data_IF_136210531458
#
_entry.id   IF_136210531458
#
_cell.length_a   1.000
_cell.length_b   1.000
_cell.length_c   1.000
_cell.angle_alpha   90.00
_cell.angle_beta   90.00
_cell.angle_gamma   90.00
#
_symmetry.space_group_name_H-M   'P 1'
#
loop_
_entity.id
_entity.type
_entity.pdbx_description
1 polymer ?
#
# COMPACT_ATOMS: atom_id res chain seq x y z
N UNK A 1 37.75 12.84 -41.96
CA UNK A 1 38.93 12.05 -41.38
C UNK A 1 38.77 11.81 -39.56
N UNK A 2 38.29 10.60 -38.75
CA UNK A 2 39.05 10.14 -37.73
C UNK A 2 37.48 10.21 -36.96
N UNK A 3 36.71 8.70 -36.99
CA UNK A 3 36.61 7.75 -36.46
C UNK A 3 37.07 8.03 -34.47
N UNK A 4 36.44 7.14 -33.71
CA UNK A 4 36.66 6.78 -32.34
C UNK A 4 36.06 7.68 -30.89
N UNK A 5 35.37 7.35 -30.29
CA UNK A 5 35.61 6.15 -29.18
C UNK A 5 33.95 5.76 -28.67
N UNK A 6 34.00 4.07 -28.63
CA UNK A 6 32.47 3.51 -27.73
C UNK A 6 33.32 3.20 -26.67
N UNK A 7 32.53 2.76 -25.77
CA UNK A 7 33.12 1.89 -24.77
C UNK A 7 33.19 2.63 -23.17
N UNK A 8 32.36 2.73 -22.49
CA UNK A 8 31.53 1.28 -21.69
C UNK A 8 31.44 1.50 -19.98
N UNK A 9 30.31 0.90 -19.60
CA UNK A 9 30.83 0.48 -18.27
C UNK A 9 29.10 -0.51 -18.30
N UNK A 10 30.39 -2.23 -17.15
CA UNK A 10 29.55 -3.23 -17.00
C UNK A 10 30.28 -3.28 -15.64
N UNK A 11 29.26 -3.76 -14.62
CA UNK A 11 29.67 -4.17 -13.79
C UNK A 11 30.20 -3.93 -12.03
N UNK A 12 29.97 -3.71 -11.03
CA UNK A 12 30.50 -4.17 -9.70
C UNK A 12 29.29 -5.12 -8.63
N UNK A 13 29.47 -6.30 -8.77
CA UNK A 13 29.00 -7.33 -7.65
C UNK A 13 30.36 -7.63 -6.80
N UNK A 14 30.61 -7.11 -5.66
CA UNK A 14 31.00 -7.18 -5.16
C UNK A 14 31.01 -8.07 -3.30
N UNK A 15 31.11 -9.33 -3.33
CA UNK A 15 30.84 -10.49 -2.37
C UNK A 15 31.87 -10.20 -1.44
N UNK A 16 31.43 -9.62 0.02
CA UNK A 16 32.48 -9.74 1.12
C UNK A 16 32.80 -11.29 1.77
N UNK A 17 33.71 -11.96 1.45
CA UNK A 17 34.30 -13.10 2.19
C UNK A 17 35.33 -12.12 2.81
N UNK A 18 35.16 -12.45 4.63
CA UNK A 18 36.46 -12.26 4.78
C UNK A 18 36.70 -13.52 5.78
N UNK A 19 37.66 -14.05 5.45
CA UNK A 19 38.39 -14.95 6.31
C UNK A 19 39.44 -14.46 7.22
N UNK A 20 39.74 -14.66 8.45
CA UNK A 20 40.52 -14.37 9.34
C UNK A 20 41.47 -15.43 9.83
N UNK A 21 43.02 -15.03 9.35
CA UNK A 21 43.94 -16.09 9.76
C UNK A 21 44.22 -15.97 11.03
N UNK A 22 44.44 -17.28 11.49
CA UNK A 22 44.68 -17.64 12.81
C UNK A 22 46.45 -16.76 13.16
N UNK A 23 46.76 -16.59 14.38
CA UNK A 23 48.39 -16.43 14.88
C UNK A 23 48.07 -16.91 16.87
N UNK A 24 48.81 -18.17 16.60
CA UNK A 24 49.01 -18.17 18.34
C UNK A 24 49.86 -17.03 18.36
N UNK A 25 49.70 -16.83 19.85
CA UNK A 25 51.22 -16.36 20.87
C UNK A 25 50.42 -17.08 22.06
N UNK A 26 51.09 -17.99 22.30
CA UNK A 26 51.45 -18.74 23.81
C UNK A 26 51.84 -17.94 25.12
N UNK A 27 51.25 -17.82 25.83
CA UNK A 27 51.90 -17.15 27.20
C UNK A 27 51.60 -17.84 28.39
N UNK A 28 52.63 -18.58 28.61
CA UNK A 28 52.32 -19.88 29.92
C UNK A 28 52.77 -18.60 31.24
N UNK A 29 52.37 -18.20 32.13
CA UNK A 29 52.49 -17.63 32.84
C UNK A 29 51.39 -17.68 34.14
N UNK A 30 51.62 -18.97 34.79
CA UNK A 30 51.05 -19.09 36.37
C UNK A 30 52.15 -19.70 37.60
N UNK A 31 52.01 -18.65 38.56
CA UNK A 31 50.75 -19.16 39.68
C UNK A 31 50.15 -18.57 40.88
N UNK A 32 49.08 -19.09 40.70
CA UNK A 32 47.85 -18.45 41.55
C UNK A 32 46.59 -18.98 41.80
N UNK A 33 46.51 -20.31 42.30
CA UNK A 33 45.35 -21.14 42.70
C UNK A 33 44.09 -20.30 43.42
N UNK A 34 43.17 -19.29 42.96
CA UNK A 34 42.78 -19.37 44.40
C UNK A 34 41.56 -20.00 43.84
N UNK A 35 40.87 -20.23 45.59
CA UNK A 35 40.19 -21.40 45.61
C UNK A 35 39.00 -21.32 44.69
N UNK A 36 38.28 -22.31 44.07
CA UNK A 36 37.03 -21.89 43.42
C UNK A 36 35.65 -21.94 44.24
N UNK A 37 35.31 -20.69 43.38
CA UNK A 37 34.07 -20.42 44.25
C UNK A 37 32.75 -21.34 44.48
N UNK A 38 32.28 -21.22 44.98
CA UNK A 38 30.97 -22.41 45.17
C UNK A 38 30.16 -22.10 43.80
N UNK A 39 29.46 -23.37 43.57
CA UNK A 39 29.11 -22.73 42.38
C UNK A 39 27.79 -22.19 42.89
N UNK A 40 27.60 -20.98 41.63
CA UNK A 40 26.46 -20.03 42.10
C UNK A 40 24.73 -20.81 42.46
N UNK A 41 24.26 -21.11 42.78
CA UNK A 41 22.91 -21.61 43.17
C UNK A 41 21.90 -21.07 41.97
N UNK A 42 21.54 -22.43 40.84
CA UNK A 42 20.87 -21.96 40.05
C UNK A 42 19.85 -21.10 39.84
N UNK A 43 19.76 -20.02 39.27
CA UNK A 43 18.51 -18.83 39.67
C UNK A 43 16.98 -19.69 39.28
N UNK A 44 16.29 -19.14 40.03
CA UNK A 44 15.08 -19.42 40.25
C UNK A 44 13.84 -20.02 39.12
N UNK A 45 13.44 -20.92 38.58
CA UNK A 45 12.87 -21.38 37.65
C UNK A 45 11.74 -19.75 37.09
N UNK A 46 12.42 -19.29 36.12
CA UNK A 46 11.54 -17.50 36.01
C UNK A 46 10.12 -18.23 35.18
N UNK A 47 8.69 -18.14 35.69
CA UNK A 47 7.81 -18.08 34.72
C UNK A 47 8.69 -17.82 33.11
N UNK A 48 8.66 -18.60 32.66
CA UNK A 48 8.50 -18.33 30.06
C UNK A 48 7.44 -18.22 30.26
N UNK A 49 7.70 -16.50 29.83
CA UNK A 49 6.45 -15.85 28.98
C UNK A 49 6.62 -16.52 27.59
N UNK A 50 5.33 -16.60 27.44
CA UNK A 50 5.14 -17.39 25.92
C UNK A 50 5.27 -15.99 24.76
N UNK A 51 5.86 -15.91 24.00
CA UNK A 51 5.83 -14.80 22.83
C UNK A 51 4.46 -15.33 21.59
N UNK A 52 3.86 -14.27 21.63
CA UNK A 52 2.77 -14.56 19.78
C UNK A 52 3.23 -12.91 19.35
N UNK A 53 3.68 -12.77 17.44
CA UNK A 53 3.49 -11.80 17.35
C UNK A 53 2.85 -11.62 16.29
N UNK A 54 2.43 -10.62 15.92
CA UNK A 54 2.04 -9.90 14.41
C UNK A 54 2.22 -8.91 14.05
N UNK A 55 2.42 -8.67 12.96
CA UNK A 55 2.90 -7.52 12.05
C UNK A 55 1.35 -6.91 11.27
N UNK A 56 1.19 -5.69 11.17
CA UNK A 56 0.07 -4.81 10.46
C UNK A 56 0.99 -4.12 9.74
N UNK A 57 0.44 -3.70 8.03
CA UNK A 57 1.33 -2.77 7.53
C UNK A 57 0.11 -1.97 7.19
N UNK A 58 0.79 -1.03 6.66
CA UNK A 58 -0.10 0.43 6.23
C UNK A 58 -0.78 0.93 7.11
N UNK A 59 -0.85 1.06 8.12
CA UNK A 59 -1.72 2.10 9.26
C UNK A 59 -1.98 3.47 8.83
N UNK A 60 -3.40 3.67 8.48
CA UNK A 60 -2.91 5.50 8.21
C UNK A 60 -3.19 6.35 8.32
N UNK A 61 -2.99 7.25 7.94
CA UNK A 61 -2.88 8.54 8.10
C UNK A 61 -4.40 9.57 8.54
N UNK A 62 -5.64 8.30 8.77
CA UNK A 62 -7.09 8.98 8.90
C UNK A 62 -7.13 9.75 10.44
N UNK A 63 -7.45 10.79 10.00
CA UNK A 63 -7.34 12.27 11.87
C UNK A 63 -8.16 10.90 12.24
N UNK A 64 -7.60 10.79 14.03
CA UNK A 64 -8.53 9.95 14.49
C UNK A 64 -8.11 8.29 14.52
N UNK A 65 -7.50 7.85 13.82
CA UNK A 65 -6.91 6.72 13.53
C UNK A 65 -7.88 5.61 12.68
N UNK A 66 -7.64 4.17 12.73
CA UNK A 66 -8.68 3.40 12.29
C UNK A 66 -8.29 1.99 13.54
N UNK A 67 -9.50 1.66 13.43
CA UNK A 67 -9.50 0.61 14.23
C UNK A 67 -9.18 -1.04 13.74
N UNK A 68 -8.31 -1.69 13.94
CA UNK A 68 -7.44 -2.86 14.16
C UNK A 68 -7.93 -3.54 15.08
N UNK A 69 -8.39 -4.89 14.56
CA UNK A 69 -8.78 -6.57 15.37
C UNK A 69 -8.01 -7.47 15.05
N UNK A 70 -7.13 -7.67 15.76
CA UNK A 70 -6.62 -8.76 15.99
C UNK A 70 -7.04 -9.80 16.85
N UNK A 71 -7.03 -11.15 16.42
CA UNK A 71 -8.09 -12.21 16.83
C UNK A 71 -7.19 -13.37 17.38
N UNK A 72 -7.47 -13.80 18.44
CA UNK A 72 -6.61 -15.04 18.53
C UNK A 72 -7.04 -16.55 18.42
N UNK A 73 -6.33 -17.19 17.95
CA UNK A 73 -7.00 -18.24 17.45
C UNK A 73 -7.63 -19.19 18.08
N UNK A 74 -7.12 -19.06 19.35
CA UNK A 74 -7.66 -20.18 20.49
C UNK A 74 -8.08 -18.64 21.64
N UNK A 75 -8.59 -18.53 22.59
CA UNK A 75 -8.62 -18.02 23.69
C UNK A 75 -7.81 -18.19 24.80
N UNK A 76 -6.47 -17.30 25.12
CA UNK A 76 -5.49 -17.36 26.09
C UNK A 76 -5.20 -16.37 27.48
N UNK A 77 -4.71 -16.52 28.27
CA UNK A 77 -4.88 -15.81 29.37
C UNK A 77 -3.62 -14.64 28.77
N UNK A 78 -3.71 -13.76 28.68
CA UNK A 78 -2.38 -12.52 28.79
C UNK A 78 -2.03 -11.49 29.69
N UNK A 79 -0.88 -11.80 29.75
CA UNK A 79 -0.12 -11.04 31.05
C UNK A 79 -0.04 -9.21 30.50
N UNK A 80 0.28 -9.35 28.67
CA UNK A 80 0.92 -8.33 28.67
C UNK A 80 1.33 -8.10 27.08
N UNK A 81 0.41 -6.61 26.60
CA UNK A 81 0.37 -6.56 25.04
C UNK A 81 1.74 -5.14 24.91
N UNK A 82 2.32 -5.37 24.01
CA UNK A 82 3.77 -4.53 23.27
C UNK A 82 3.02 -4.35 22.00
N UNK A 83 3.41 -2.79 21.31
CA UNK A 83 3.17 -2.47 20.19
C UNK A 83 4.29 -1.09 20.05
N UNK A 84 5.05 -2.32 19.10
CA UNK A 84 6.42 -1.15 18.37
C UNK A 84 5.90 -0.78 17.16
N UNK A 85 6.58 0.49 16.60
CA UNK A 85 6.47 1.03 15.19
C UNK A 85 7.38 0.60 15.00
N UNK A 86 7.26 -0.05 13.45
CA UNK A 86 8.24 -0.63 12.12
C UNK A 86 8.64 0.35 11.71
N UNK A 87 7.50 1.09 10.99
CA UNK A 87 7.85 1.93 9.83
C UNK A 87 7.34 3.55 10.03
N UNK A 88 8.12 4.53 10.18
CA UNK A 88 6.82 5.82 10.52
C UNK A 88 6.46 5.62 11.94
N UNK A 89 5.98 7.09 12.31
CA UNK A 89 5.66 7.20 13.90
C UNK A 89 4.15 6.92 13.77
N UNK A 90 3.97 6.40 15.03
CA UNK A 90 2.62 5.97 15.46
C UNK A 90 1.94 6.68 16.55
N UNK A 91 0.82 6.99 16.58
CA UNK A 91 -0.48 7.34 17.98
C UNK A 91 -1.09 5.91 17.73
N UNK A 92 -1.06 5.49 19.44
CA UNK A 92 -2.34 4.49 19.86
C UNK A 92 -3.41 5.97 19.99
N UNK A 93 -4.44 5.93 19.85
CA UNK A 93 -5.66 6.39 20.17
C UNK A 93 -6.35 5.76 22.12
N UNK A 94 -7.27 4.42 21.19
CA UNK A 94 -7.42 3.67 22.24
C UNK A 94 -7.10 1.90 21.77
N UNK A 95 -7.34 1.53 22.96
CA UNK A 95 -7.32 -0.08 22.86
C UNK A 95 -8.01 -0.60 23.80
N UNK A 96 -8.24 -2.17 23.44
CA UNK A 96 -9.27 -3.12 24.58
C UNK A 96 -8.97 -3.85 24.27
N UNK A 97 -9.30 -5.08 25.04
CA UNK A 97 -9.57 -6.43 25.08
C UNK A 97 -10.43 -7.06 25.29
N UNK A 98 -10.82 -8.29 24.06
CA UNK A 98 -12.39 -9.04 24.59
C UNK A 98 -11.94 -10.06 25.29
N UNK A 99 -12.79 -10.69 25.74
CA UNK A 99 -12.82 -11.79 26.69
C UNK A 99 -13.43 -12.59 25.95
N UNK A 100 -13.37 -13.87 26.67
CA UNK A 100 -14.06 -15.31 26.54
C UNK A 100 -15.78 -15.37 26.24
N UNK A 101 -15.72 -14.14 27.47
CA UNK A 101 -17.03 -13.56 27.97
C UNK A 101 -17.79 -12.63 27.10
N UNK A 102 -16.62 -12.08 26.17
CA UNK A 102 -17.37 -11.09 25.30
C UNK A 102 -17.59 -9.63 26.11
N UNK A 103 -16.53 -9.57 26.94
CA UNK A 103 -16.23 -8.27 27.37
C UNK A 103 -15.75 -7.83 27.25
N UNK A 104 -15.49 -6.41 27.10
CA UNK A 104 -14.08 -5.57 26.45
C UNK A 104 -13.39 -4.88 27.26
N UNK A 105 -13.08 -4.63 27.73
CA UNK A 105 -11.58 -4.45 28.78
C UNK A 105 -10.84 -3.12 28.30
N UNK A 106 -10.18 -2.33 28.58
CA UNK A 106 -9.87 -1.06 28.03
C UNK A 106 -8.33 -1.31 28.32
N UNK A 107 -7.22 -1.11 27.55
CA UNK A 107 -5.86 -0.95 28.13
C UNK A 107 -5.48 0.42 28.42
N UNK A 108 -4.97 0.98 29.87
CA UNK A 108 -5.77 2.31 30.00
C UNK A 108 -3.90 2.62 29.69
N UNK A 109 -2.92 2.30 29.29
CA UNK A 109 -1.62 2.86 29.02
C UNK A 109 -1.44 2.95 27.75
N UNK A 110 -2.43 2.09 26.74
CA UNK A 110 -2.75 2.68 25.82
C UNK A 110 -3.95 3.67 25.05
N UNK A 111 -4.15 4.00 26.19
CA UNK A 111 -5.27 5.31 25.96
C UNK A 111 -4.52 6.62 25.22
N UNK A 112 -4.57 7.09 24.40
CA UNK A 112 -4.00 8.49 23.99
C UNK A 112 -2.89 8.36 24.34
N UNK A 113 -1.91 7.32 23.96
CA UNK A 113 -0.35 7.29 23.64
C UNK A 113 0.47 8.57 23.13
N UNK A 114 1.69 8.91 23.45
CA UNK A 114 2.28 10.12 22.82
C UNK A 114 2.25 9.25 21.30
N UNK A 115 2.86 10.29 20.41
CA UNK A 115 3.65 10.03 19.27
C UNK A 115 4.65 9.50 19.19
N UNK A 116 4.77 8.11 19.33
CA UNK A 116 6.48 7.55 18.98
C UNK A 116 6.95 7.36 17.68
N UNK A 117 8.04 6.75 17.60
CA UNK A 117 9.19 6.40 16.27
C UNK A 117 9.23 5.26 16.16
N UNK A 118 9.59 4.93 15.31
CA UNK A 118 10.17 3.64 15.17
C UNK A 118 11.28 3.18 15.67
N UNK A 119 11.65 1.74 16.15
CA UNK A 119 12.49 1.22 17.31
C UNK A 119 11.46 1.50 18.57
N UNK A 120 10.56 2.58 18.75
CA UNK A 120 10.04 2.48 19.81
C UNK A 120 8.47 1.52 20.27
N UNK A 121 8.45 1.24 21.50
CA UNK A 121 6.98 0.66 21.64
C UNK A 121 6.41 1.25 22.84
N UNK A 122 4.82 0.94 22.73
CA UNK A 122 4.04 1.13 23.48
C UNK A 122 3.89 -0.05 24.49
N UNK A 123 4.13 -0.34 25.69
CA UNK A 123 3.50 -1.44 26.46
C UNK A 123 2.29 -0.98 27.53
N UNK A 124 1.74 -2.12 27.40
CA UNK A 124 0.81 -2.07 28.19
C UNK A 124 1.02 -2.39 29.95
N UNK A 125 -0.27 -2.32 30.57
CA UNK A 125 -0.52 -2.30 32.15
C UNK A 125 0.09 -4.31 31.91
N UNK A 126 -0.36 -4.39 33.09
CA UNK A 126 -0.08 -6.20 33.39
C UNK A 126 -1.71 -6.43 33.45
N UNK A 127 -2.31 -7.03 32.63
CA UNK A 127 -3.39 -7.29 32.04
C UNK A 127 -4.41 -7.61 33.81
N UNK A 128 -3.88 -8.38 34.20
CA UNK A 128 -4.62 -9.30 35.66
C UNK A 128 -5.78 -9.85 35.21
N UNK A 129 -5.88 -10.40 34.49
CA UNK A 129 -7.28 -10.75 34.02
C UNK A 129 -8.13 -12.31 34.24
N UNK A 130 -8.93 -12.64 34.88
CA UNK A 130 -9.60 -13.83 35.49
C UNK A 130 -9.85 -14.51 33.85
N UNK A 131 -10.29 -13.71 32.99
CA UNK A 131 -11.02 -14.18 31.64
C UNK A 131 -9.55 -14.39 30.54
N UNK A 132 -10.04 -15.40 30.11
CA UNK A 132 -9.18 -15.70 28.48
C UNK A 132 -9.85 -14.37 27.51
N UNK A 133 -8.31 -14.65 27.02
CA UNK A 133 -8.78 -13.18 25.77
C UNK A 133 -8.72 -14.03 24.44
N UNK A 134 -9.79 -13.23 23.20
CA UNK A 134 -10.34 -13.52 21.97
C UNK A 134 -9.76 -12.79 21.20
N UNK A 135 -9.55 -11.23 21.57
CA UNK A 135 -9.36 -10.63 20.90
C UNK A 135 -8.66 -9.25 21.44
N UNK A 136 -7.84 -8.77 20.57
CA UNK A 136 -7.50 -7.35 20.73
C UNK A 136 -7.56 -6.02 19.95
N UNK A 137 -8.38 -5.31 20.27
CA UNK A 137 -8.69 -3.68 19.52
C UNK A 137 -7.65 -2.91 19.76
N UNK A 138 -7.13 -2.55 18.93
CA UNK A 138 -6.07 -0.87 18.72
C UNK A 138 -7.15 -0.05 17.91
N UNK A 139 -6.87 1.00 18.01
CA UNK A 139 -7.35 1.99 17.91
C UNK A 139 -5.92 3.41 17.04
N UNK A 140 -5.28 2.91 15.74
CA UNK A 140 -4.06 3.61 15.90
C UNK A 140 -3.90 5.01 14.56
N UNK A 141 -3.41 5.68 14.51
CA UNK A 141 -3.37 6.68 13.49
C UNK A 141 -1.25 6.50 12.92
N UNK A 142 -1.41 6.83 12.00
CA UNK A 142 0.05 7.05 11.33
C UNK A 142 0.24 8.66 11.18
N UNK A 143 1.39 9.16 12.07
CA UNK A 143 2.07 10.47 12.24
C UNK A 143 2.89 10.07 11.28
N UNK A 144 2.78 10.00 10.16
CA UNK A 144 4.15 9.93 8.86
C UNK A 144 3.34 9.19 7.74
N UNK A 145 4.19 8.63 6.87
CA UNK A 145 3.77 7.65 5.88
C UNK A 145 2.67 7.08 5.73
N UNK A 146 2.53 5.93 5.36
CA UNK A 146 1.61 4.57 5.97
C UNK A 146 3.05 4.47 7.30
N UNK A 147 2.62 4.17 8.27
CA UNK A 147 3.08 2.95 9.43
C UNK A 147 2.82 1.88 9.48
N UNK A 148 4.00 1.04 9.72
CA UNK A 148 4.05 -0.85 10.05
C UNK A 148 4.38 -0.61 11.33
N UNK A 149 3.53 -1.75 12.11
CA UNK A 149 3.45 -1.82 13.62
C UNK A 149 3.44 -3.48 13.85
N UNK A 150 3.99 -3.47 14.94
CA UNK A 150 4.31 -4.99 15.39
C UNK A 150 3.39 -5.38 16.59
N UNK A 151 2.71 -6.11 17.00
CA UNK A 151 2.19 -6.17 18.45
C UNK A 151 2.58 -7.65 18.79
N UNK A 152 2.91 -7.77 19.95
CA UNK A 152 2.83 -8.74 20.91
C UNK A 152 2.70 -8.96 21.81
N UNK A 153 1.80 -10.17 21.91
CA UNK A 153 1.27 -11.06 23.17
C UNK A 153 2.12 -11.52 23.66
N UNK A 154 2.11 -11.46 25.23
CA UNK A 154 2.98 -12.18 26.21
C UNK A 154 1.81 -12.92 26.81
N UNK A 155 1.95 -14.17 27.26
CA UNK A 155 0.82 -15.17 28.36
C UNK A 155 2.03 -16.18 28.71
N UNK A 156 0.75 -16.47 30.25
CA UNK A 156 1.68 -17.20 31.11
C UNK A 156 1.48 -18.86 30.83
N UNK A 157 0.10 -19.11 29.90
CA UNK A 157 -0.18 -20.49 29.68
C UNK A 157 0.46 -20.98 28.37
N UNK A 158 0.12 -20.59 27.06
CA UNK A 158 0.19 -20.58 26.02
C UNK A 158 0.64 -20.10 25.27
N UNK A 159 1.13 -20.09 23.79
CA UNK A 159 1.59 -18.85 22.84
C UNK A 159 0.45 -18.43 21.99
N UNK A 160 0.24 -16.94 21.94
CA UNK A 160 -0.32 -16.74 21.21
C UNK A 160 -0.43 -16.84 20.00
N UNK A 161 -1.63 -16.90 19.19
CA UNK A 161 -1.66 -17.39 18.17
C UNK A 161 -1.98 -15.97 17.16
N UNK A 162 -2.05 -14.83 16.90
CA UNK A 162 -2.76 -13.63 16.31
C UNK A 162 -2.83 -13.47 14.94
N UNK A 163 -3.81 -12.92 14.51
CA UNK A 163 -4.39 -13.17 13.29
C UNK A 163 -5.01 -11.86 13.11
N UNK A 164 -4.70 -11.22 12.16
CA UNK A 164 -5.74 -9.68 11.90
C UNK A 164 -7.29 -9.90 11.23
N UNK A 165 -7.76 -9.79 11.67
CA UNK A 165 -9.25 -10.36 12.10
C UNK A 165 -10.37 -8.42 10.97
N UNK A 166 -11.51 -9.33 10.69
CA UNK A 166 -12.49 -8.16 10.08
C UNK A 166 -12.10 -6.90 11.13
N UNK A 167 -12.58 -6.12 10.76
CA UNK A 167 -12.92 -4.40 11.53
C UNK A 167 -13.94 -4.40 11.99
N UNK A 168 -14.04 -4.40 13.62
CA UNK A 168 -15.63 -3.52 13.99
C UNK A 168 -16.07 -2.88 13.30
N UNK A 169 -17.19 -2.72 12.93
CA UNK A 169 -18.60 -1.85 12.58
C UNK A 169 -18.24 -0.78 14.17
N UNK A 170 -17.97 -0.34 14.04
CA UNK A 170 -18.17 1.73 15.54
C UNK A 170 -19.25 0.88 15.98
N UNK A 171 -18.97 0.16 16.97
CA UNK A 171 -20.50 0.43 18.24
C UNK A 171 -21.40 1.79 17.87
N UNK A 172 -22.53 1.54 17.20
CA UNK A 172 -23.29 2.75 16.86
C UNK A 172 -23.31 3.89 18.37
N UNK A 173 -22.63 5.05 18.02
CA UNK A 173 -23.06 6.12 18.65
C UNK A 173 -24.33 6.39 18.49
N UNK A 174 -25.57 6.08 19.71
CA UNK A 174 -26.53 6.51 20.14
C UNK A 174 -26.81 8.32 20.04
N UNK A 175 -27.02 8.10 18.22
CA UNK A 175 -27.62 10.00 18.27
C UNK A 175 -28.66 9.87 18.47
N UNK A 176 -29.26 10.05 19.52
CA UNK A 176 -30.34 10.47 20.12
C UNK A 176 -31.57 11.56 19.62
N UNK A 177 -31.46 11.38 18.41
CA UNK A 177 -32.45 12.47 17.78
C UNK A 177 -33.69 12.18 17.68
N UNK A 178 -34.59 12.04 18.38
CA UNK A 178 -36.24 12.27 18.41
C UNK A 178 -36.32 13.26 17.27
N UNK A 179 -37.40 12.82 16.53
CA UNK A 179 -38.62 13.68 15.57
C UNK A 179 -39.57 12.30 15.04
N UNK A 180 -40.91 12.55 15.79
CA UNK A 180 -41.91 11.73 15.86
C UNK A 180 -42.77 12.68 14.97
N UNK A 181 -43.36 11.77 13.46
CA UNK A 181 -43.90 12.33 12.68
C UNK A 181 -44.50 11.98 11.59
N UNK A 182 -45.16 10.76 11.35
CA UNK A 182 -45.81 10.26 10.94
C UNK A 182 -46.43 11.24 9.23
N UNK A 183 -46.34 10.78 8.18
CA UNK A 183 -47.21 11.07 7.35
C UNK A 183 -47.20 10.10 6.12
N UNK A 184 -48.24 9.19 6.42
CA UNK A 184 -48.74 8.67 4.92
C UNK A 184 -48.86 9.35 3.56
N UNK A 185 -47.79 9.08 2.84
CA UNK A 185 -47.67 9.97 1.19
C UNK A 185 -47.38 9.20 0.26
N UNK A 186 -48.20 8.38 -0.49
CA UNK A 186 -47.67 8.00 -1.90
C UNK A 186 -47.48 8.83 -2.55
N UNK A 187 -45.97 9.36 -2.99
CA UNK A 187 -45.25 10.00 -3.94
C UNK A 187 -44.09 9.57 -4.66
N UNK A 188 -44.31 9.15 -5.97
CA UNK A 188 -43.86 8.78 -7.04
C UNK A 188 -42.56 9.97 -6.91
N UNK A 189 -41.43 9.99 -6.51
CA UNK A 189 -40.35 10.75 -6.53
C UNK A 189 -38.60 10.58 -6.82
N UNK A 190 -38.73 10.59 -8.13
CA UNK A 190 -37.58 10.32 -9.24
C UNK A 190 -36.54 11.35 -8.50
N UNK A 191 -35.83 11.04 -7.53
CA UNK A 191 -35.52 12.15 -6.93
C UNK A 191 -33.54 11.95 -7.43
N UNK A 192 -33.34 13.01 -8.63
CA UNK A 192 -32.01 13.13 -8.56
C UNK A 192 -30.85 13.13 -7.73
N UNK A 193 -30.59 12.25 -6.96
CA UNK A 193 -29.66 11.71 -5.84
C UNK A 193 -28.93 11.16 -6.70
N UNK A 194 -28.11 11.66 -8.21
CA UNK A 194 -27.13 10.21 -8.83
C UNK A 194 -25.74 10.05 -8.23
N UNK A 195 -25.49 9.92 -6.96
CA UNK A 195 -24.61 10.01 -6.45
C UNK A 195 -23.78 8.68 -6.81
N UNK A 196 -22.99 8.27 -7.49
CA UNK A 196 -22.29 6.83 -7.43
C UNK A 196 -22.30 5.99 -6.70
N UNK A 197 -23.70 5.30 -7.17
CA UNK A 197 -24.05 3.70 -6.00
C UNK A 197 -22.30 3.10 -6.40
N UNK A 198 -22.02 2.84 -7.45
CA UNK A 198 -20.82 2.37 -8.19
C UNK A 198 -20.07 2.50 -6.86
N UNK A 199 -19.87 3.45 -6.11
CA UNK A 199 -18.38 3.50 -5.29
C UNK A 199 -18.76 3.04 -3.88
N UNK A 200 -20.12 2.53 -3.45
CA UNK A 200 -20.49 2.27 -2.35
C UNK A 200 -20.60 0.77 -2.16
N UNK A 201 -20.68 0.49 -3.18
CA UNK A 201 -21.29 -1.58 -3.08
C UNK A 201 -19.69 -1.92 -3.95
N UNK A 202 -18.79 -2.57 -3.00
CA UNK A 202 -17.88 -3.13 -3.66
C UNK A 202 -18.05 -4.67 -3.64
N UNK A 203 -18.30 -5.52 -4.30
CA UNK A 203 -18.43 -6.84 -4.58
C UNK A 203 -16.78 -7.62 -4.46
N UNK A 204 -16.79 -9.00 -3.50
CA UNK A 204 -15.47 -9.00 -3.12
C UNK A 204 -15.42 -10.49 -3.86
N UNK A 205 -14.78 -10.84 -4.69
CA UNK A 205 -14.65 -11.94 -5.26
C UNK A 205 -13.62 -12.67 -4.70
N UNK A 206 -13.01 -12.35 -4.28
CA UNK A 206 -11.46 -12.96 -3.80
C UNK A 206 -11.99 -14.29 -2.38
N UNK A 207 -12.96 -14.40 -1.85
CA UNK A 207 -13.40 -15.39 -1.31
C UNK A 207 -13.45 -16.46 -2.18
N UNK A 208 -14.68 -16.42 -3.25
CA UNK A 208 -14.64 -17.16 -4.33
C UNK A 208 -13.30 -17.61 -5.05
N UNK A 209 -12.18 -17.15 -5.24
CA UNK A 209 -11.25 -17.27 -5.71
C UNK A 209 -10.12 -18.13 -4.96
N UNK A 210 -10.28 -17.82 -3.59
CA UNK A 210 -9.67 -18.50 -2.75
C UNK A 210 -10.05 -19.88 -2.40
N UNK A 211 -11.51 -20.48 -2.36
CA UNK A 211 -12.09 -21.73 -2.44
C UNK A 211 -11.84 -22.43 -3.86
N UNK A 212 -11.72 -21.75 -4.94
CA UNK A 212 -11.26 -21.99 -6.14
C UNK A 212 -9.67 -22.61 -6.13
N UNK A 213 -9.10 -21.58 -5.63
CA UNK A 213 -7.58 -22.16 -5.50
C UNK A 213 -6.96 -23.37 -4.67
N UNK A 214 -8.29 -23.54 -3.60
CA UNK A 214 -7.69 -25.16 -2.92
C UNK A 214 -8.28 -26.19 -3.57
N UNK A 215 -9.26 -26.21 -4.75
CA UNK A 215 -9.22 -26.82 -5.52
C UNK A 215 -8.63 -27.45 -6.38
N UNK A 216 -8.35 -26.04 -6.97
CA UNK A 216 -7.18 -26.29 -8.09
C UNK A 216 -5.78 -26.54 -7.35
N UNK A 217 -5.14 -26.51 -6.16
CA UNK A 217 -3.86 -27.18 -6.05
C UNK A 217 -4.41 -28.31 -5.60
N UNK A 218 -5.72 -28.94 -5.04
CA UNK A 218 -5.81 -30.65 -4.83
C UNK A 218 -5.42 -31.26 -6.16
N UNK A 219 -6.40 -30.65 -7.10
CA UNK A 219 -6.21 -31.60 -8.50
C UNK A 219 -4.97 -31.30 -9.21
N UNK A 220 -3.86 -30.13 -8.95
CA UNK A 220 -2.48 -30.09 -9.52
C UNK A 220 -1.51 -31.62 -8.77
N UNK A 221 -1.62 -31.37 -6.89
CA UNK A 221 -1.29 -32.65 -6.76
C UNK A 221 -1.73 -33.85 -6.61
N UNK A 222 -2.89 -33.79 -7.14
CA UNK A 222 -3.59 -35.32 -7.41
C UNK A 222 -2.86 -36.07 -8.88
N UNK A 223 -3.21 -34.73 -9.85
CA UNK A 223 -2.58 -34.99 -11.29
C UNK A 223 -0.73 -35.56 -11.17
N UNK A 224 0.21 -34.61 -10.20
CA UNK A 224 1.35 -35.15 -10.31
C UNK A 224 1.61 -36.52 -9.19
N UNK A 225 0.96 -36.68 -8.38
CA UNK A 225 1.22 -38.44 -7.90
C UNK A 225 0.44 -39.57 -8.83
N UNK A 226 -0.60 -39.30 -9.61
CA UNK A 226 -1.18 -40.23 -10.65
C UNK A 226 -0.02 -40.48 -11.83
N UNK A 227 -0.28 -41.94 -12.02
CA UNK A 227 1.02 -42.38 -13.29
C UNK A 227 0.30 -41.66 -14.77
N UNK A 228 1.28 -41.11 -15.65
CA UNK A 228 1.47 -40.67 -16.48
C UNK A 228 0.28 -41.23 -17.41
N UNK A 229 -0.85 -40.57 -18.23
CA UNK A 229 -2.05 -41.57 -19.10
C UNK A 229 -2.68 -42.24 -18.29
N UNK A 230 -2.73 -42.43 -16.76
CA UNK A 230 -3.86 -43.21 -15.84
C UNK A 230 -4.99 -42.72 -15.88
N UNK A 231 -6.33 -43.11 -15.59
CA UNK A 231 -7.87 -42.98 -15.69
C UNK A 231 -7.63 -41.54 -14.32
N UNK A 232 -7.04 -41.51 -13.49
CA UNK A 232 -6.58 -40.62 -12.05
C UNK A 232 -6.00 -39.41 -13.18
N UNK A 233 -5.10 -39.65 -13.32
CA UNK A 233 -4.15 -38.52 -14.24
C UNK A 233 -4.89 -37.85 -15.08
N UNK A 234 -5.64 -38.29 -16.31
CA UNK A 234 -6.60 -37.96 -17.25
C UNK A 234 -8.18 -37.14 -16.25
N UNK A 235 -8.43 -37.51 -15.21
CA UNK A 235 -9.85 -36.98 -14.21
C UNK A 235 -8.73 -35.78 -14.06
N UNK A 236 -8.10 -35.69 -13.16
CA UNK A 236 -7.12 -34.70 -12.36
C UNK A 236 -7.04 -33.79 -13.61
N UNK A 237 -6.38 -34.09 -14.85
CA UNK A 237 -5.95 -32.72 -15.83
C UNK A 237 -7.01 -31.66 -16.41
N UNK A 238 -8.63 -32.61 -16.62
CA UNK A 238 -9.64 -32.31 -16.61
C UNK A 238 -10.32 -31.34 -15.72
N UNK A 239 -10.58 -32.08 -14.71
CA UNK A 239 -10.78 -30.57 -13.10
C UNK A 239 -9.82 -29.54 -13.07
N UNK A 240 -8.74 -29.66 -13.44
CA UNK A 240 -7.49 -29.07 -13.29
C UNK A 240 -8.16 -27.70 -14.11
N UNK A 241 -8.36 -27.96 -15.31
CA UNK A 241 -8.93 -27.07 -16.65
C UNK A 241 -10.17 -26.18 -15.87
N UNK A 242 -10.72 -27.48 -15.70
CA UNK A 242 -12.12 -26.52 -15.56
C UNK A 242 -12.45 -25.88 -14.25
N UNK A 243 -11.52 -25.61 -13.07
CA UNK A 243 -11.14 -25.18 -11.89
C UNK A 243 -10.91 -23.86 -12.54
N UNK A 244 -9.84 -23.74 -13.28
CA UNK A 244 -8.97 -22.45 -13.71
C UNK A 244 -10.10 -22.10 -14.55
N UNK A 245 -10.71 -22.66 -15.65
CA UNK A 245 -11.90 -21.83 -16.45
C UNK A 245 -12.78 -21.10 -15.97
N UNK A 246 -13.78 -22.11 -14.39
CA UNK A 246 -14.26 -21.20 -13.25
C UNK A 246 -13.91 -19.78 -12.56
N UNK A 247 -12.48 -20.00 -12.54
CA UNK A 247 -11.46 -18.79 -11.59
C UNK A 247 -11.33 -17.80 -12.38
N UNK A 248 -10.97 -17.61 -13.67
CA UNK A 248 -11.11 -17.11 -15.46
C UNK A 248 -12.49 -16.36 -15.26
N UNK A 249 -13.60 -17.15 -15.22
CA UNK A 249 -14.99 -16.50 -15.68
C UNK A 249 -15.16 -15.62 -14.07
N UNK A 250 -14.92 -15.94 -12.52
CA UNK A 250 -14.67 -14.98 -11.94
C UNK A 250 -14.34 -13.90 -11.65
N UNK A 251 -13.13 -13.99 -12.37
CA UNK A 251 -12.06 -13.00 -12.31
C UNK A 251 -12.49 -12.01 -13.28
N UNK A 252 -13.30 -12.68 -14.58
CA UNK A 252 -14.25 -11.45 -15.83
C UNK A 252 -15.00 -11.05 -14.96
N UNK A 253 -15.93 -11.62 -14.10
CA UNK A 253 -17.17 -10.87 -13.80
C UNK A 253 -16.70 -9.41 -13.67
N UNK A 254 -18.48 -9.03 -13.21
CA UNK A 254 -18.50 -7.50 -12.83
C UNK A 254 -18.41 -6.85 -11.57
N UNK A 255 -18.12 -8.04 -10.74
CA UNK A 255 -18.01 -8.25 -9.19
C UNK A 255 -16.23 -7.88 -8.56
N UNK A 256 -15.67 -9.10 -9.89
CA UNK A 256 -13.97 -8.64 -9.82
C UNK A 256 -13.79 -7.26 -10.13
N UNK A 257 -14.46 -6.10 -11.29
CA UNK A 257 -14.03 -5.43 -11.34
C UNK A 257 -14.11 -4.14 -10.19
N UNK A 258 -15.04 -4.77 -9.48
CA UNK A 258 -15.65 -3.96 -7.89
C UNK A 258 -14.32 -4.34 -6.47
N UNK A 259 -14.37 -5.45 -7.18
CA UNK A 259 -13.31 -6.01 -5.92
C UNK A 259 -11.89 -5.00 -5.94
N UNK A 260 -11.49 -4.47 -4.19
CA UNK A 260 -10.30 -3.86 -4.05
C UNK A 260 -8.65 -4.80 -4.94
N UNK A 261 -8.32 -3.48 -5.76
CA UNK A 261 -7.53 -4.12 -6.86
C UNK A 261 -6.45 -4.66 -5.82
N UNK A 262 -5.64 -4.16 -4.16
CA UNK A 262 -4.56 -4.90 -3.44
C UNK A 262 -4.81 -6.26 -3.17
N UNK A 263 -6.57 -6.84 -3.10
CA UNK A 263 -6.51 -8.51 -3.33
C UNK A 263 -6.44 -9.06 -4.43
N UNK A 264 -6.57 -8.38 -5.55
CA UNK A 264 -6.37 -9.00 -6.85
C UNK A 264 -5.13 -9.36 -7.02
N UNK A 265 -4.19 -7.89 -6.72
CA UNK A 265 -3.35 -7.92 -6.68
C UNK A 265 -2.03 -9.25 -6.11
N UNK A 266 -2.45 -9.24 -4.63
CA UNK A 266 -1.72 -10.38 -3.82
C UNK A 266 -2.20 -11.75 -4.79
N UNK A 267 -3.58 -12.03 -4.94
CA UNK A 267 -3.91 -12.73 -5.31
C UNK A 267 -2.48 -13.81 -6.69
N UNK A 268 -3.04 -12.46 -7.94
CA UNK A 268 -2.46 -12.53 -9.09
C UNK A 268 -1.15 -12.70 -9.03
N UNK A 269 0.09 -12.28 -8.22
CA UNK A 269 0.40 -12.73 -8.13
C UNK A 269 1.40 -14.04 -7.32
N UNK A 270 0.53 -14.49 -6.71
CA UNK A 270 0.52 -15.85 -5.93
C UNK A 270 0.34 -16.46 -7.54
N UNK A 271 -0.49 -16.56 -8.41
CA UNK A 271 -0.86 -17.16 -9.42
C UNK A 271 0.73 -17.41 -9.98
N UNK A 272 1.33 -16.44 -10.29
CA UNK A 272 2.70 -16.46 -11.30
C UNK A 272 3.46 -16.79 -10.54
N UNK A 273 3.64 -17.22 -8.97
CA UNK A 273 4.42 -17.69 -8.19
C UNK A 273 4.28 -19.50 -8.33
N UNK A 274 3.10 -19.86 -8.35
CA UNK A 274 2.91 -21.21 -8.50
C UNK A 274 2.85 -21.87 -9.86
N UNK A 275 2.33 -20.89 -10.84
CA UNK A 275 3.02 -20.90 -12.22
C UNK A 275 4.47 -21.17 -12.37
N UNK A 276 5.47 -20.23 -11.79
CA UNK A 276 7.07 -20.46 -12.24
C UNK A 276 7.88 -21.67 -11.07
N UNK A 277 6.94 -22.46 -10.57
CA UNK A 277 7.16 -23.62 -9.88
C UNK A 277 6.52 -24.98 -10.46
N UNK A 278 5.69 -24.77 -11.73
CA UNK A 278 5.89 -25.65 -12.58
C UNK A 278 6.89 -25.89 -13.81
N UNK A 279 6.81 -27.11 -14.34
CA UNK A 279 7.55 -26.95 -15.43
C UNK A 279 6.96 -26.55 -16.74
N UNK A 280 7.56 -26.10 -17.43
CA UNK A 280 6.88 -24.91 -18.46
C UNK A 280 6.04 -25.85 -19.53
N UNK A 281 5.02 -25.06 -20.25
CA UNK A 281 4.25 -25.98 -20.72
C UNK A 281 3.65 -26.80 -20.53
N UNK A 282 3.61 -27.24 -19.15
CA UNK A 282 2.74 -28.27 -18.28
C UNK A 282 1.47 -28.12 -18.39
N UNK A 283 0.34 -28.74 -17.90
CA UNK A 283 -0.96 -28.39 -18.25
C UNK A 283 -1.31 -27.54 -16.80
N UNK A 284 -0.56 -27.78 -15.32
CA UNK A 284 -0.37 -26.73 -14.53
C UNK A 284 -0.29 -25.54 -14.98
N UNK A 285 1.15 -25.53 -15.30
CA UNK A 285 1.82 -24.02 -16.05
C UNK A 285 0.45 -23.21 -16.57
N UNK A 286 0.05 -24.14 -18.17
CA UNK A 286 -0.79 -23.29 -18.65
C UNK A 286 -2.21 -22.73 -17.62
N UNK A 287 -2.75 -23.71 -16.68
CA UNK A 287 -3.56 -23.43 -16.02
C UNK A 287 -3.59 -21.77 -14.63
N UNK A 288 -2.21 -21.79 -14.27
CA UNK A 288 -1.97 -20.89 -13.67
C UNK A 288 -1.51 -19.72 -14.00
N UNK A 289 -1.39 -20.01 -15.23
CA UNK A 289 -0.62 -18.57 -16.38
C UNK A 289 -2.19 -18.12 -16.73
N UNK A 290 -3.04 -18.87 -17.03
CA UNK A 290 -4.43 -18.60 -17.47
C UNK A 290 -5.34 -17.61 -16.73
N UNK A 291 -5.33 -18.32 -15.26
CA UNK A 291 -5.50 -17.43 -14.38
C UNK A 291 -4.94 -16.28 -13.77
N UNK A 292 -3.85 -16.38 -13.67
CA UNK A 292 -2.63 -14.99 -13.11
C UNK A 292 -3.62 -13.84 -14.33
N UNK A 293 -3.31 -14.27 -15.64
CA UNK A 293 -3.81 -13.26 -16.96
C UNK A 293 -4.60 -12.99 -16.28
N UNK A 294 -6.38 -13.33 -15.94
CA UNK A 294 -7.78 -13.01 -16.18
C UNK A 294 -7.49 -11.92 -14.76
N UNK A 295 -6.68 -12.69 -13.57
CA UNK A 295 -6.40 -11.66 -12.43
C UNK A 295 -6.32 -10.59 -13.14
N UNK A 296 -5.14 -10.14 -13.13
CA UNK A 296 -4.74 -8.96 -13.66
C UNK A 296 -5.41 -8.36 -14.82
N UNK A 297 -6.61 -9.02 -15.52
CA UNK A 297 -7.23 -7.87 -16.53
C UNK A 297 -8.67 -7.60 -15.57
N UNK A 298 -8.67 -8.37 -14.09
CA UNK A 298 -9.68 -7.82 -13.65
C UNK A 298 -9.01 -6.70 -12.97
N UNK A 299 -8.08 -6.79 -12.41
CA UNK A 299 -7.07 -5.44 -11.79
C UNK A 299 -7.53 -4.36 -13.10
N UNK A 300 -6.82 -4.53 -14.14
CA UNK A 300 -6.76 -3.53 -15.68
C UNK A 300 -8.08 -2.89 -15.63
N UNK A 301 -9.66 -3.52 -15.20
CA UNK A 301 -10.58 -3.09 -15.46
C UNK A 301 -11.25 -2.60 -14.19
N UNK A 302 -10.78 -2.83 -13.30
CA UNK A 302 -10.90 -2.34 -11.62
C UNK A 302 -10.03 -1.17 -11.43
N UNK A 303 -9.26 -0.87 -11.91
CA UNK A 303 -8.40 0.29 -11.48
C UNK A 303 -9.58 1.93 -12.74
N UNK A 304 -10.11 1.37 -13.81
CA UNK A 304 -10.89 2.16 -13.93
C UNK A 304 -11.75 2.65 -12.99
N UNK A 305 -12.38 2.10 -12.26
CA UNK A 305 -13.51 2.40 -11.20
C UNK A 305 -13.27 2.66 -9.73
N UNK A 306 -11.44 2.50 -10.02
CA UNK A 306 -10.83 2.67 -8.59
C UNK A 306 -10.27 4.54 -8.66
N UNK A 307 -10.17 4.78 -10.34
CA UNK A 307 -9.67 6.34 -10.48
C UNK A 307 -11.12 7.02 -10.20
N UNK A 308 -12.21 6.48 -10.95
CA UNK A 308 -13.92 7.15 -10.46
C UNK A 308 -14.07 7.38 -8.93
N UNK A 309 -13.58 6.24 -8.46
CA UNK A 309 -14.32 6.50 -6.36
C UNK A 309 -13.08 6.65 -5.51
N UNK A 310 -12.13 6.24 -5.89
CA UNK A 310 -10.96 6.18 -4.44
C UNK A 310 -10.05 7.69 -5.08
N UNK A 311 -9.44 7.95 -5.80
CA UNK A 311 -8.41 8.65 -6.27
C UNK A 311 -8.99 10.36 -6.45
N UNK A 312 -8.58 10.74 -5.61
CA UNK A 312 -9.42 12.55 -5.23
C UNK A 312 -8.43 13.29 -5.39
N UNK A 313 -6.84 13.00 -5.77
CA UNK A 313 -6.07 14.01 -6.13
C UNK A 313 -5.49 13.58 -6.99
N UNK A 314 -4.64 14.61 -7.87
CA UNK A 314 -3.40 14.22 -8.61
C UNK A 314 -2.13 13.51 -8.37
N UNK A 315 -1.94 13.82 -7.14
CA UNK A 315 -0.90 13.48 -6.53
C UNK A 315 -0.72 11.90 -5.82
N UNK A 316 -2.33 11.75 -5.49
CA UNK A 316 -2.67 10.38 -5.00
C UNK A 316 -2.27 9.37 -6.46
N UNK A 317 -2.44 9.96 -7.97
CA UNK A 317 -3.19 9.41 -8.88
C UNK A 317 -1.74 9.23 -9.25
N UNK A 318 -0.72 9.93 -9.24
CA UNK A 318 0.90 9.94 -9.69
C UNK A 318 1.62 8.85 -8.57
N UNK A 319 1.29 8.93 -7.18
CA UNK A 319 1.77 7.99 -6.21
C UNK A 319 1.52 6.15 -6.75
N UNK A 320 0.20 6.31 -7.34
CA UNK A 320 -0.26 4.67 -7.99
C UNK A 320 0.44 4.92 -9.08
N UNK A 321 0.78 5.55 -9.99
CA UNK A 321 1.20 5.44 -11.28
C UNK A 321 2.78 4.76 -10.72
N UNK A 322 3.62 5.63 -9.68
CA UNK A 322 5.42 5.47 -9.19
C UNK A 322 5.10 4.07 -9.05
N UNK A 323 3.88 3.47 -8.03
CA UNK A 323 3.77 2.27 -7.51
C UNK A 323 3.96 1.35 -8.35
N UNK A 324 2.83 1.79 -9.50
CA UNK A 324 2.91 -0.22 -10.66
C UNK A 324 4.32 -0.02 -11.02
N UNK A 325 4.73 1.78 -11.62
CA UNK A 325 6.17 1.29 -11.79
C UNK A 325 7.25 0.74 -10.93
N UNK A 326 6.96 0.88 -9.95
CA UNK A 326 8.00 0.08 -9.00
C UNK A 326 7.89 -1.46 -9.15
N UNK A 327 6.62 -1.82 -9.04
CA UNK A 327 6.41 -3.47 -9.15
C UNK A 327 6.82 -4.07 -10.85
N UNK A 328 6.40 -2.93 -11.33
CA UNK A 328 6.63 -3.37 -12.90
C UNK A 328 8.21 -4.02 -12.84
N UNK A 329 9.08 -3.08 -12.62
CA UNK A 329 10.71 -3.13 -12.13
C UNK A 329 11.06 -4.70 -11.43
N UNK A 330 10.16 -5.03 -10.99
CA UNK A 330 10.40 -6.29 -9.98
C UNK A 330 10.44 -7.36 -10.54
N UNK A 331 9.77 -7.39 -11.88
CA UNK A 331 9.62 -8.72 -12.45
C UNK A 331 10.24 -8.75 -14.06
N UNK A 332 10.73 -9.38 -14.81
CA UNK A 332 11.43 -9.67 -15.93
C UNK A 332 11.05 -9.17 -16.83
N UNK A 333 11.24 -8.41 -17.86
CA UNK A 333 10.85 -7.54 -18.54
C UNK A 333 10.04 -8.72 -19.51
N UNK A 334 9.01 -8.72 -20.11
CA UNK A 334 8.02 -8.97 -21.36
C UNK A 334 7.18 -10.17 -20.37
N UNK A 335 7.40 -10.55 -18.81
CA UNK A 335 6.30 -11.45 -17.72
C UNK A 335 4.78 -10.73 -17.94
N UNK A 336 3.91 -11.70 -17.83
CA UNK A 336 2.68 -11.04 -17.66
C UNK A 336 2.46 -10.09 -16.71
N UNK A 337 3.58 -9.87 -15.49
CA UNK A 337 3.11 -9.20 -14.24
C UNK A 337 3.78 -8.24 -14.58
N UNK A 338 4.86 -7.73 -15.24
CA UNK A 338 5.18 -6.24 -15.93
C UNK A 338 4.78 -5.51 -17.27
N UNK A 339 3.99 -6.55 -18.12
CA UNK A 339 3.06 -6.19 -19.06
C UNK A 339 1.83 -5.40 -18.61
N UNK A 340 1.32 -6.09 -17.09
CA UNK A 340 -0.17 -6.16 -16.35
C UNK A 340 0.05 -4.44 -15.73
N UNK A 341 1.56 -4.43 -15.13
CA UNK A 341 1.75 -2.89 -14.23
C UNK A 341 2.06 -2.23 -15.60
N UNK A 342 2.62 -2.42 -16.38
CA UNK A 342 3.15 -1.45 -17.37
C UNK A 342 2.49 -0.46 -17.79
N UNK A 343 0.96 -1.64 -18.33
CA UNK A 343 -0.44 -1.24 -18.55
C UNK A 343 -0.87 -0.08 -17.75
N UNK A 344 -1.20 -1.07 -16.50
CA UNK A 344 -1.84 0.14 -15.24
C UNK A 344 -1.27 1.40 -15.03
N UNK A 345 -0.20 1.42 -15.16
CA UNK A 345 1.19 2.72 -15.24
C UNK A 345 0.41 3.35 -15.91
N UNK A 346 0.60 3.18 -17.58
CA UNK A 346 0.29 4.09 -18.71
C UNK A 346 -1.43 4.23 -18.60
N UNK A 347 -2.34 3.73 -17.92
CA UNK A 347 -3.89 4.09 -17.53
C UNK A 347 -3.46 5.26 -16.84
N UNK A 348 -3.02 5.08 -15.60
CA UNK A 348 -3.10 5.67 -14.54
C UNK A 348 -2.64 7.39 -14.76
N UNK A 349 -1.32 7.27 -15.82
CA UNK A 349 -0.50 8.34 -16.07
C UNK A 349 -1.05 9.09 -17.76
N UNK A 350 -1.82 8.00 -18.68
CA UNK A 350 -2.48 8.78 -19.23
C UNK A 350 -3.81 9.53 -18.84
N UNK A 351 -4.33 9.27 -17.35
CA UNK A 351 -5.55 10.53 -16.94
C UNK A 351 -4.91 11.41 -15.84
N UNK A 352 -3.83 11.56 -15.66
CA UNK A 352 -3.41 12.50 -15.03
C UNK A 352 -3.03 13.47 -14.94
N UNK A 353 -3.06 14.43 -16.49
CA UNK A 353 -3.62 15.41 -17.13
C UNK A 353 -5.03 16.21 -16.83
N UNK A 354 -5.97 15.26 -17.05
CA UNK A 354 -7.20 15.96 -17.18
C UNK A 354 -7.47 15.68 -15.55
N UNK A 355 -7.14 14.80 -14.82
CA UNK A 355 -7.33 15.16 -13.49
C UNK A 355 -6.90 16.06 -12.65
N UNK A 356 -5.55 16.55 -13.36
CA UNK A 356 -4.62 17.75 -13.21
C UNK A 356 -5.46 19.15 -13.19
N UNK A 357 -6.15 19.01 -14.22
CA UNK A 357 -7.61 20.24 -14.50
C UNK A 357 -7.97 20.42 -13.91
N UNK A 358 -9.10 19.06 -13.60
CA UNK A 358 -10.37 19.06 -12.83
C UNK A 358 -10.18 19.68 -11.46
N UNK A 359 -8.87 18.67 -10.81
CA UNK A 359 -8.41 19.43 -9.80
C UNK A 359 -8.23 20.76 -9.34
N UNK A 360 -7.62 21.63 -10.27
CA UNK A 360 -7.14 22.39 -10.26
C UNK A 360 -8.50 23.91 -10.19
N UNK A 361 -9.40 23.40 -10.96
CA UNK A 361 -10.44 23.83 -11.25
C UNK A 361 -11.20 23.99 -9.55
N UNK A 362 -12.09 23.00 -9.06
CA UNK A 362 -12.39 21.94 -8.20
C UNK A 362 -11.60 22.82 -6.90
N UNK A 363 -10.64 22.52 -7.15
CA UNK A 363 -10.17 24.03 -5.76
C UNK A 363 -9.76 24.94 -6.14
N UNK A 364 -10.31 25.67 -6.97
CA UNK A 364 -10.11 27.12 -7.36
C UNK A 364 -8.26 27.39 -7.33
N UNK A 365 -7.49 27.14 -7.57
CA UNK A 365 -6.46 26.52 -7.05
C UNK A 365 -5.59 28.24 -8.13
N UNK A 366 -5.02 29.11 -7.21
CA UNK A 366 -4.30 30.15 -7.66
C UNK A 366 -3.37 30.03 -8.71
N UNK A 367 -2.80 30.36 -9.15
CA UNK A 367 -1.41 30.57 -9.99
C UNK A 367 0.03 30.22 -9.31
N UNK A 368 0.11 30.63 -8.11
CA UNK A 368 1.18 30.60 -7.23
C UNK A 368 1.08 29.15 -6.90
N UNK A 369 0.24 28.45 -6.61
CA UNK A 369 0.19 27.15 -6.07
C UNK A 369 0.69 26.34 -7.16
N UNK A 370 -0.18 26.49 -8.43
CA UNK A 370 0.09 25.86 -9.36
C UNK A 370 1.46 25.93 -9.83
N UNK A 371 1.94 26.80 -9.87
CA UNK A 371 3.68 27.61 -10.53
C UNK A 371 4.46 26.48 -9.27
N UNK A 372 4.10 26.51 -8.21
CA UNK A 372 4.63 25.13 -7.23
C UNK A 372 4.81 24.07 -7.21
N UNK A 373 3.21 23.52 -7.96
CA UNK A 373 3.15 22.14 -8.40
C UNK A 373 4.02 22.14 -9.71
N UNK A 374 4.04 23.34 -10.53
CA UNK A 374 4.86 22.92 -11.75
C UNK A 374 6.75 22.90 -11.60
N UNK A 375 6.85 22.99 -10.21
CA UNK A 375 8.36 22.83 -10.25
C UNK A 375 8.59 21.77 -9.93
N UNK A 376 7.88 21.16 -8.78
CA UNK A 376 7.74 19.73 -8.54
C UNK A 376 7.49 18.47 -9.61
N UNK A 377 6.50 19.05 -10.18
CA UNK A 377 6.29 18.07 -11.50
C UNK A 377 7.51 18.12 -12.39
N UNK A 378 8.33 19.52 -12.36
CA UNK A 378 9.73 19.02 -13.77
C UNK A 378 10.10 18.33 -13.18
N UNK A 379 10.66 18.62 -11.81
CA UNK A 379 11.53 17.77 -10.64
C UNK A 379 11.23 16.49 -10.72
N UNK A 380 10.23 15.77 -11.12
CA UNK A 380 9.60 14.75 -11.08
C UNK A 380 9.81 14.02 -12.03
N UNK A 381 9.73 14.80 -13.37
CA UNK A 381 9.87 14.29 -14.66
C UNK A 381 11.14 14.47 -15.10
N UNK A 382 12.44 15.15 -14.61
CA UNK A 382 13.66 14.86 -14.93
C UNK A 382 14.30 13.44 -14.17
N UNK A 383 13.48 13.29 -13.27
CA UNK A 383 14.29 11.93 -12.32
C UNK A 383 13.59 10.54 -13.25
N UNK A 384 12.54 10.87 -14.32
CA UNK A 384 12.25 9.83 -15.36
C UNK A 384 13.15 9.44 -16.62
N UNK A 385 13.59 8.58 -16.92
CA UNK A 385 14.34 8.33 -17.81
C UNK A 385 13.40 9.20 -19.30
N UNK A 386 14.01 9.75 -20.15
CA UNK A 386 13.80 10.49 -21.68
C UNK A 386 12.39 9.31 -22.19
N UNK A 387 11.35 9.79 -22.55
CA UNK A 387 10.45 9.46 -23.17
C UNK A 387 9.61 8.57 -22.67
N UNK A 388 9.98 7.91 -21.39
CA UNK A 388 9.31 6.94 -20.28
C UNK A 388 7.56 7.31 -19.98
N UNK A 389 7.00 6.74 -19.62
CA UNK A 389 5.49 6.87 -19.58
C UNK A 389 5.57 8.34 -18.22
N UNK A 390 6.06 7.45 -17.24
CA UNK A 390 6.19 8.78 -16.46
C UNK A 390 6.49 10.04 -16.58
N UNK A 391 7.88 9.83 -17.66
CA UNK A 391 8.06 11.53 -18.47
C UNK A 391 6.85 12.20 -19.34
N UNK A 392 6.51 10.86 -19.60
CA UNK A 392 5.49 11.63 -20.81
C UNK A 392 4.18 12.50 -19.62
N UNK A 393 4.19 12.14 -18.64
CA UNK A 393 2.95 12.25 -18.17
C UNK A 393 3.21 13.98 -17.40
N UNK A 394 4.06 13.74 -16.95
CA UNK A 394 4.32 14.68 -15.77
C UNK A 394 5.15 15.91 -17.22
N UNK A 395 5.41 15.61 -18.39
CA UNK A 395 5.29 16.65 -18.98
C UNK A 395 3.84 17.18 -19.60
N UNK A 396 2.98 16.15 -19.78
CA UNK A 396 1.70 16.92 -19.90
C UNK A 396 1.22 17.00 -19.19
N UNK A 397 1.18 17.43 -17.64
CA UNK A 397 0.53 17.91 -16.38
C UNK A 397 1.53 19.08 -16.57
N UNK A 398 2.21 19.35 -16.71
CA UNK A 398 3.14 20.62 -16.92
C UNK A 398 3.10 21.57 -17.82
N UNK A 399 2.17 20.79 -19.03
CA UNK A 399 2.11 21.76 -20.68
C UNK A 399 0.72 22.42 -19.80
N UNK A 400 -0.38 21.59 -19.46
CA UNK A 400 -1.85 21.57 -18.68
C UNK A 400 -1.55 22.58 -17.35
N UNK A 401 -0.91 22.90 -16.74
CA UNK A 401 -0.87 23.46 -15.58
C UNK A 401 -0.30 24.83 -15.54
N UNK A 402 0.88 25.24 -17.47
CA UNK A 402 0.89 26.36 -17.58
C UNK A 402 -0.29 27.10 -18.34
N UNK A 403 -1.02 26.38 -19.24
CA UNK A 403 -2.03 27.36 -19.71
C UNK A 403 -3.16 27.21 -18.45
N UNK A 404 -3.05 26.63 -17.30
CA UNK A 404 -4.16 26.84 -16.12
C UNK A 404 -3.52 28.26 -15.50
N UNK A 405 -2.31 28.41 -15.25
CA UNK A 405 -1.95 28.96 -14.24
C UNK A 405 -1.81 30.56 -15.23
N UNK A 406 -1.09 30.41 -16.62
CA UNK A 406 -1.79 31.59 -17.04
C UNK A 406 -2.75 32.40 -17.15
N UNK A 407 -4.23 31.07 -17.41
CA UNK A 407 -5.68 31.67 -17.48
C UNK A 407 -5.90 31.89 -15.88
N UNK A 408 -5.15 31.98 -15.06
CA UNK A 408 -5.76 32.10 -13.67
C UNK A 408 -4.77 33.38 -13.36
N UNK A 409 -4.07 33.98 -13.92
CA UNK A 409 -3.12 35.20 -14.04
C UNK A 409 -3.68 36.10 -14.29
N UNK A 410 -4.21 35.92 -15.99
CA UNK A 410 -5.07 37.07 -16.48
C UNK A 410 -6.05 37.49 -15.84
N UNK A 411 -7.15 36.37 -14.97
CA UNK A 411 -8.09 36.74 -14.54
C UNK A 411 -7.88 37.69 -13.09
N UNK A 412 -6.89 37.59 -12.48
CA UNK A 412 -6.22 38.10 -10.89
C UNK A 412 -5.88 39.55 -11.46
N UNK A 413 -4.69 40.08 -12.75
CA UNK A 413 -4.20 40.72 -13.29
C UNK A 413 -5.05 42.40 -13.02
N UNK A 414 -6.24 42.75 -13.72
CA UNK A 414 -6.98 43.41 -13.87
C UNK A 414 -7.53 43.69 -12.59
N UNK A 415 -7.54 43.22 -11.18
CA UNK A 415 -7.82 43.58 -9.66
C UNK A 415 -6.37 43.56 -8.97
N UNK A 416 -5.14 43.93 -9.68
CA UNK A 416 -4.08 44.26 -9.02
C UNK A 416 -3.02 45.83 -8.87
N UNK A 417 -3.04 46.28 -7.85
CA UNK A 417 -2.12 47.59 -7.90
C UNK A 417 -0.91 47.47 -8.99
N UNK A 418 -0.57 48.31 -9.59
CA UNK A 418 1.00 48.71 -10.46
C UNK A 418 2.08 48.32 -9.83
N UNK A 419 1.94 48.12 -7.77
CA UNK A 419 3.43 47.89 -7.52
C UNK A 419 2.83 46.36 -6.85
N UNK A 420 2.06 46.02 -7.04
CA UNK A 420 1.72 44.42 -7.05
C UNK A 420 2.21 43.45 -8.54
N UNK A 421 2.12 44.12 -9.79
CA UNK A 421 2.20 43.88 -10.70
C UNK A 421 3.92 43.90 -11.00
N UNK A 422 4.10 44.68 -10.34
CA UNK A 422 5.56 45.12 -10.65
C UNK A 422 6.77 44.37 -10.06
N UNK A 423 6.24 43.54 -8.50
CA UNK A 423 6.67 43.01 -7.94
C UNK A 423 6.63 41.18 -8.49
N UNK A 424 5.83 40.76 -9.27
CA UNK A 424 5.35 39.89 -9.56
C UNK A 424 6.04 40.16 -11.49
N UNK A 425 6.31 40.70 -12.08
CA UNK A 425 7.07 40.99 -12.95
C UNK A 425 8.66 40.27 -12.70
N UNK A 426 9.01 40.94 -11.30
CA UNK A 426 10.45 40.88 -10.92
C UNK A 426 10.50 39.50 -10.86
N UNK A 427 9.31 38.83 -9.91
CA UNK A 427 9.78 37.33 -9.77
C UNK A 427 9.30 36.45 -11.08
N UNK A 428 8.34 36.52 -11.79
CA UNK A 428 8.92 35.28 -13.38
C UNK A 428 10.04 36.10 -13.41
N UNK A 429 10.84 37.16 -13.62
CA UNK A 429 11.60 36.51 -14.47
C UNK A 429 13.34 36.60 -13.82
N UNK A 430 12.83 36.44 -12.45
CA UNK A 430 13.81 35.33 -11.52
C UNK A 430 13.62 34.12 -12.05
N UNK A 431 12.64 33.35 -11.88
CA UNK A 431 12.05 32.20 -12.33
C UNK A 431 12.42 31.81 -13.40
N UNK A 432 12.63 32.73 -14.44
CA UNK A 432 12.75 32.55 -15.70
C UNK A 432 14.26 31.81 -16.14
N UNK A 433 15.05 32.89 -15.27
CA UNK A 433 16.57 32.31 -15.49
C UNK A 433 16.61 31.11 -14.76
N UNK A 434 16.20 30.58 -14.07
CA UNK A 434 16.62 29.02 -13.74
C UNK A 434 16.76 27.75 -14.17
N UNK A 435 15.43 28.87 -15.20
CA UNK A 435 14.94 26.93 -16.64
C UNK A 435 16.23 27.37 -17.78
N UNK A 436 16.55 26.05 -18.10
CA UNK A 436 17.08 26.57 -19.59
C UNK A 436 16.82 27.68 -20.84
N UNK A 437 17.11 27.73 -21.11
CA UNK A 437 16.36 28.60 -22.38
C UNK A 437 15.50 27.84 -23.58
N UNK A 438 14.49 28.52 -23.95
CA UNK A 438 13.71 27.56 -24.45
C UNK A 438 12.76 26.39 -23.85
N UNK A 439 13.26 25.59 -22.70
CA UNK A 439 12.19 24.84 -22.24
C UNK A 439 10.67 25.69 -21.80
N UNK A 440 9.89 24.64 -21.92
CA UNK A 440 8.42 25.26 -21.22
C UNK A 440 8.56 25.67 -20.08
N UNK A 441 9.55 25.37 -18.99
CA UNK A 441 8.83 26.05 -17.85
C UNK A 441 9.75 27.55 -18.10
N UNK A 442 10.89 27.76 -18.76
CA UNK A 442 11.06 29.07 -19.27
C UNK A 442 10.12 29.95 -19.97
N UNK A 443 9.53 30.04 -21.11
CA UNK A 443 8.72 29.87 -21.70
C UNK A 443 7.42 30.50 -21.05
N UNK A 444 7.02 29.69 -19.91
CA UNK A 444 5.81 30.00 -19.29
C UNK A 444 6.22 31.18 -18.50
N UNK A 445 7.51 31.17 -17.45
CA UNK A 445 7.40 32.72 -16.41
C UNK A 445 8.01 33.36 -17.52
N UNK A 446 8.38 33.53 -18.74
CA UNK A 446 8.55 34.42 -20.05
C UNK A 446 7.27 35.41 -19.97
N UNK A 447 5.97 34.22 -20.40
CA UNK A 447 4.71 34.52 -20.75
C UNK A 447 3.95 35.08 -19.00
N UNK A 448 4.06 34.81 -18.28
CA UNK A 448 3.74 35.20 -16.95
C UNK A 448 4.19 36.31 -16.87
N UNK A 449 5.45 36.85 -17.23
CA UNK A 449 5.94 38.60 -16.77
C UNK A 449 5.65 38.98 -17.70
N UNK A 450 4.97 39.28 -19.16
CA UNK A 450 4.00 39.62 -19.94
C UNK A 450 2.95 39.89 -19.40
N UNK A 451 2.27 38.74 -18.98
CA UNK A 451 0.63 39.03 -18.03
C UNK A 451 0.49 39.89 -17.64
N UNK A 452 1.71 39.65 -16.38
CA UNK A 452 1.60 40.80 -15.31
C UNK A 452 1.73 41.93 -15.40
N UNK A 453 2.66 42.54 -16.94
CA UNK A 453 2.79 43.90 -17.39
C UNK A 453 1.97 44.70 -17.91
N UNK A 454 1.09 43.68 -18.53
CA UNK A 454 -0.21 44.40 -18.72
C UNK A 454 -1.17 45.07 -17.64
#
# INVERSE_FOLDING_TARGET
MKKKLILGMLAAAAVLQAAHPAMAQHNDNRPGRYPEAPPMPPPPPGQYLQEGTLEIQGVTRRSGGEWYRISLRRAVSLERIEVAALAMRLKIHDASVITEDGQRVSIREFRNTAVFGVGSRAVSENLNLRSRIVAIDILAESYGGYADIRVTALSTDSRPQLVLGNVPQQPGGNGNGGHNGGHNGGGNNGGHGGGNYACARRADVTRSLEQQDVEMDAWSRRKNAASYNSVEYNMADRELKATAARMVQIAKSNEAKETKMEKLEVLGALYFQKMNQQSYNSTQYNAYSEVGRAIFGAMENGLKLALDCDIRTTAQLLARGDEYVGKMNTYSYNSVPYNAYSKMAQQVYAAAPNFYEQEVRRLDKTFVKIDEELDENHRKMNSYSYNSVGYNSYAAIIRKGVELSQGSLRRLVPHMSSLQRFDLVKHFDGRKNAYSYNSLLYNHFAAMKEIAAR
#
